data_IF_855539526114
#
_entry.id   IF_855539526114
#
_cell.length_a   1.000
_cell.length_b   1.000
_cell.length_c   1.000
_cell.angle_alpha   90.00
_cell.angle_beta   90.00
_cell.angle_gamma   90.00
#
_symmetry.space_group_name_H-M   'P 1'
#
loop_
_entity.id
_entity.type
_entity.pdbx_description
1 polymer ?
#
# COMPACT_ATOMS: atom_id res chain seq x y z
N UNK A 1 2.12 -48.31 -38.67
CA UNK A 1 2.85 -48.25 -37.87
C UNK A 1 3.40 -46.06 -37.91
N UNK A 2 3.07 -46.29 -36.44
CA UNK A 2 2.93 -44.11 -36.21
C UNK A 2 4.15 -43.95 -36.39
N UNK A 3 4.91 -42.43 -37.38
CA UNK A 3 6.20 -42.09 -36.86
C UNK A 3 5.56 -40.67 -36.35
N UNK A 4 5.34 -40.37 -35.05
CA UNK A 4 5.34 -39.34 -34.49
C UNK A 4 6.27 -38.35 -34.43
N UNK A 5 6.50 -37.20 -35.53
CA UNK A 5 7.22 -36.13 -35.71
C UNK A 5 6.72 -35.04 -34.61
N UNK A 6 7.14 -35.38 -33.20
CA UNK A 6 7.10 -34.00 -32.32
C UNK A 6 8.14 -33.08 -32.04
N UNK A 7 8.12 -32.11 -33.13
CA UNK A 7 9.20 -30.95 -32.71
C UNK A 7 8.73 -30.66 -31.25
N UNK A 8 9.87 -30.69 -30.58
CA UNK A 8 9.82 -30.05 -28.47
C UNK A 8 9.99 -28.60 -29.31
N UNK A 9 9.23 -27.87 -29.07
CA UNK A 9 9.12 -26.13 -28.82
C UNK A 9 9.33 -26.18 -27.86
N UNK A 10 10.84 -25.80 -27.52
CA UNK A 10 11.18 -25.15 -26.24
C UNK A 10 10.74 -23.30 -26.11
N UNK A 11 9.87 -22.67 -25.95
CA UNK A 11 9.36 -21.47 -26.09
C UNK A 11 10.36 -20.78 -25.01
N UNK A 12 11.17 -20.26 -24.81
CA UNK A 12 11.43 -19.63 -23.79
C UNK A 12 10.92 -18.07 -23.95
N UNK A 13 9.70 -18.25 -22.74
CA UNK A 13 8.85 -16.58 -22.53
C UNK A 13 10.20 -15.67 -22.15
N UNK A 14 9.83 -14.76 -23.53
CA UNK A 14 11.19 -13.24 -23.47
C UNK A 14 10.93 -12.70 -22.39
N UNK A 15 9.73 -12.65 -22.18
CA UNK A 15 9.46 -11.64 -21.38
C UNK A 15 9.31 -12.01 -19.40
N UNK A 16 10.90 -11.39 -19.22
CA UNK A 16 10.84 -11.11 -17.49
C UNK A 16 9.48 -10.72 -17.34
N UNK A 17 9.32 -12.18 -15.89
CA UNK A 17 7.66 -11.61 -15.48
C UNK A 17 7.81 -9.95 -14.67
N UNK A 18 6.63 -8.97 -14.62
CA UNK A 18 6.40 -8.06 -13.88
C UNK A 18 7.30 -8.04 -12.70
N UNK A 19 7.92 -7.43 -12.33
CA UNK A 19 8.12 -7.51 -10.46
C UNK A 19 7.15 -7.06 -9.73
N UNK A 20 7.20 -7.99 -8.79
CA UNK A 20 5.71 -7.42 -7.36
C UNK A 20 6.47 -7.59 -6.31
N UNK A 21 6.34 -6.24 -5.52
CA UNK A 21 6.96 -5.50 -4.32
C UNK A 21 5.78 -5.85 -3.32
N UNK A 22 6.15 -5.98 -1.93
CA UNK A 22 5.54 -5.56 -0.82
C UNK A 22 6.19 -4.50 -0.05
N UNK A 23 5.64 -3.24 0.12
CA UNK A 23 6.56 -2.66 1.26
C UNK A 23 5.61 -2.79 2.94
N UNK A 24 6.21 -2.92 3.56
CA UNK A 24 5.66 -3.34 5.15
C UNK A 24 6.60 -2.45 6.04
N UNK A 25 5.75 -1.95 7.21
CA UNK A 25 6.53 -1.19 8.20
C UNK A 25 5.70 -0.34 9.34
N UNK A 26 5.94 0.45 10.35
CA UNK A 26 5.39 1.02 11.41
C UNK A 26 4.75 2.50 10.59
N UNK A 27 3.69 3.22 11.17
CA UNK A 27 3.46 4.55 10.82
C UNK A 27 4.96 5.37 10.99
N UNK A 28 4.94 6.54 9.61
CA UNK A 28 6.15 7.21 9.97
C UNK A 28 7.61 6.36 9.84
N UNK A 29 7.45 5.34 9.55
CA UNK A 29 8.92 5.02 9.20
C UNK A 29 9.38 4.99 7.62
N UNK A 30 8.67 5.77 6.84
CA UNK A 30 8.77 6.54 5.51
C UNK A 30 8.61 5.82 4.03
N UNK A 31 7.65 4.75 4.76
CA UNK A 31 7.35 3.44 3.56
C UNK A 31 6.73 4.86 2.08
N UNK A 32 5.81 5.46 2.20
CA UNK A 32 4.96 6.46 1.39
C UNK A 32 6.40 7.14 0.56
N UNK A 33 7.43 7.43 0.89
CA UNK A 33 8.37 7.85 0.51
C UNK A 33 9.35 7.05 -0.38
N UNK A 34 9.59 5.62 0.57
CA UNK A 34 10.10 4.53 -0.88
C UNK A 34 9.04 4.26 -1.47
N UNK A 35 8.20 3.69 -1.05
CA UNK A 35 6.86 3.18 -2.58
C UNK A 35 6.84 4.27 -3.50
N UNK A 36 6.99 5.72 -3.94
CA UNK A 36 6.81 6.73 -4.62
C UNK A 36 8.64 6.43 -5.44
N UNK A 37 9.42 6.21 -4.56
CA UNK A 37 10.93 6.38 -5.02
C UNK A 37 11.22 5.09 -6.17
N UNK A 38 10.65 3.47 -5.47
CA UNK A 38 10.45 2.67 -5.77
C UNK A 38 9.61 2.18 -6.93
N UNK A 39 8.57 2.55 -7.12
CA UNK A 39 7.87 2.57 -8.25
C UNK A 39 7.97 3.85 -9.36
N UNK A 40 8.62 4.83 -9.07
CA UNK A 40 8.98 5.59 -9.86
C UNK A 40 10.53 4.99 -10.72
N UNK A 41 11.35 4.33 -9.56
CA UNK A 41 12.65 3.30 -10.87
C UNK A 41 12.46 2.59 -11.50
N UNK A 42 11.29 1.51 -10.94
CA UNK A 42 11.12 0.63 -11.93
C UNK A 42 9.93 -0.03 -12.64
N UNK A 43 8.99 1.95 -12.59
CA UNK A 43 8.30 1.95 -13.17
C UNK A 43 6.36 1.21 -13.28
N UNK A 44 6.87 0.74 -11.74
CA UNK A 44 5.74 -0.33 -11.06
C UNK A 44 4.37 0.32 -11.04
N UNK A 45 2.95 -0.33 -10.76
CA UNK A 45 1.70 0.07 -10.41
C UNK A 45 2.06 0.63 -8.83
N UNK A 46 1.86 1.69 -8.34
CA UNK A 46 1.52 1.84 -7.12
C UNK A 46 -0.15 1.70 -6.14
N UNK A 47 -0.11 0.53 -5.49
CA UNK A 47 -1.39 0.16 -4.90
C UNK A 47 -0.93 0.76 -2.87
N UNK A 48 -1.79 1.60 -2.49
CA UNK A 48 -2.16 1.64 -1.24
C UNK A 48 -3.74 1.77 -0.73
N UNK A 49 -3.57 0.29 0.35
CA UNK A 49 -4.78 0.06 0.69
C UNK A 49 -5.67 1.13 1.32
N UNK A 50 -5.39 2.20 1.55
CA UNK A 50 -6.21 3.52 2.20
C UNK A 50 -6.53 3.93 0.92
N UNK A 51 -5.98 3.99 0.12
CA UNK A 51 -6.18 4.90 -1.25
C UNK A 51 -7.81 4.07 -2.14
N UNK A 52 -7.38 2.43 -2.04
CA UNK A 52 -8.23 1.84 -2.53
C UNK A 52 -9.43 1.96 -1.70
N UNK A 53 -9.16 2.06 -0.50
CA UNK A 53 -10.32 1.78 0.25
C UNK A 53 -11.31 3.11 0.47
N UNK A 54 -10.36 4.64 -0.04
CA UNK A 54 -10.98 5.73 -0.22
C UNK A 54 -12.01 5.72 -1.59
N UNK A 55 -11.25 5.42 -2.82
CA UNK A 55 -11.55 5.43 -3.97
C UNK A 55 -12.75 4.34 -4.11
N UNK A 56 -13.10 3.19 -3.45
CA UNK A 56 -14.56 2.26 -3.52
C UNK A 56 -15.58 3.09 -2.67
N UNK A 57 -14.87 3.92 -1.50
CA UNK A 57 -16.04 4.39 -0.60
C UNK A 57 -16.42 5.77 -1.82
N UNK A 58 -15.61 6.30 -2.32
CA UNK A 58 -15.82 7.83 -3.53
C UNK A 58 -16.55 6.77 -4.59
N UNK A 59 -16.62 6.13 -5.28
CA UNK A 59 -17.38 4.76 -6.22
C UNK A 59 -19.03 4.58 -5.92
N UNK A 60 -18.79 4.31 -4.48
CA UNK A 60 -20.77 3.97 -3.97
C UNK A 60 -20.74 2.24 -4.41
N UNK A 61 -19.26 1.65 -3.81
CA UNK A 61 -19.57 0.12 -4.28
C UNK A 61 -20.38 -0.30 -3.40
N UNK A 62 -20.55 -1.75 -3.24
CA UNK A 62 -20.79 -2.45 -2.36
C UNK A 62 -19.87 -2.57 -1.70
N UNK A 63 -18.57 -3.13 -1.43
CA UNK A 63 -17.58 -2.76 -1.03
C UNK A 63 -17.13 -1.51 -0.05
N UNK A 64 -17.20 -0.47 -1.12
CA UNK A 64 -17.15 0.83 -0.55
C UNK A 64 -17.76 1.41 0.48
N UNK A 65 -19.30 1.02 0.54
CA UNK A 65 -20.69 0.85 1.15
C UNK A 65 -20.27 0.46 2.96
N UNK A 66 -19.84 -0.90 2.31
CA UNK A 66 -19.11 -1.70 3.85
C UNK A 66 -17.87 -0.78 4.65
N UNK A 67 -16.69 -0.49 4.07
CA UNK A 67 -15.83 -0.09 4.15
C UNK A 67 -15.77 1.30 4.94
N UNK A 68 -16.75 2.20 4.27
CA UNK A 68 -17.32 3.43 4.78
C UNK A 68 -17.83 3.55 6.33
N UNK A 69 -18.89 2.38 6.30
CA UNK A 69 -19.19 2.67 7.88
C UNK A 69 -18.21 2.10 8.73
N UNK A 70 -17.48 0.79 8.85
CA UNK A 70 -16.23 0.71 9.62
C UNK A 70 -15.31 2.00 10.16
N UNK A 71 -14.72 2.52 8.69
CA UNK A 71 -13.69 3.69 8.86
C UNK A 71 -14.78 5.23 9.67
N UNK A 72 -15.83 5.32 9.59
CA UNK A 72 -16.92 6.35 10.11
C UNK A 72 -16.54 6.33 11.73
N UNK A 73 -16.80 5.05 12.10
CA UNK A 73 -16.66 3.89 13.51
C UNK A 73 -15.06 4.33 13.91
N UNK A 74 -14.35 4.77 13.31
CA UNK A 74 -12.91 4.65 13.42
C UNK A 74 -12.09 3.02 13.64
N UNK A 75 -13.33 2.35 13.31
CA UNK A 75 -12.81 0.75 13.55
C UNK A 75 -11.92 0.63 11.80
N UNK A 76 -11.52 -0.91 11.92
CA UNK A 76 -10.39 -1.68 10.74
C UNK A 76 -11.57 -2.09 10.09
N UNK A 77 -11.46 -2.31 8.55
CA UNK A 77 -11.94 -3.07 7.95
C UNK A 77 -12.13 -4.24 8.06
N UNK A 78 -12.91 -5.10 8.08
CA UNK A 78 -12.89 -6.41 8.00
C UNK A 78 -11.71 -7.64 7.00
N UNK A 79 -10.91 -8.21 7.27
CA UNK A 79 -9.59 -8.31 6.69
C UNK A 79 -10.19 -9.01 5.07
N UNK A 80 -11.70 -9.81 5.16
CA UNK A 80 -12.37 -10.40 3.99
C UNK A 80 -12.44 -9.08 2.56
N UNK A 81 -12.69 -8.27 3.09
CA UNK A 81 -13.28 -7.34 2.24
C UNK A 81 -11.72 -6.14 1.86
N UNK A 82 -10.71 -6.66 2.76
CA UNK A 82 -10.01 -5.55 2.26
C UNK A 82 -8.88 -6.46 1.19
N UNK A 83 -9.02 -7.54 1.50
CA UNK A 83 -8.26 -9.11 0.28
C UNK A 83 -8.80 -8.58 -0.55
N UNK A 84 -10.28 -8.94 -0.73
CA UNK A 84 -10.98 -9.00 -2.39
C UNK A 84 -11.00 -7.57 -2.73
N UNK A 85 -10.95 -6.54 -2.27
CA UNK A 85 -10.61 -5.20 -2.87
C UNK A 85 -8.85 -5.34 -3.24
N UNK A 86 -7.64 -5.64 -3.01
CA UNK A 86 -6.94 -5.93 -3.34
C UNK A 86 -6.62 -7.12 -4.41
N UNK A 87 -7.51 -7.83 -4.45
CA UNK A 87 -7.31 -8.69 -5.42
C UNK A 87 -7.86 -8.47 -6.78
N UNK A 88 -9.57 -7.48 -6.57
CA UNK A 88 -9.66 -7.09 -7.60
C UNK A 88 -9.00 -6.35 -8.58
N UNK A 89 -8.11 -5.11 -7.66
CA UNK A 89 -7.19 -4.27 -8.23
C UNK A 89 -5.80 -5.18 -8.72
N UNK A 90 -5.33 -5.70 -8.54
CA UNK A 90 -4.16 -6.98 -8.76
C UNK A 90 -4.40 -7.43 -10.29
N UNK A 91 -5.64 -7.64 -10.42
CA UNK A 91 -6.49 -8.46 -11.36
C UNK A 91 -6.46 -7.62 -12.65
N UNK A 92 -6.48 -6.31 -12.78
CA UNK A 92 -6.53 -5.54 -13.94
C UNK A 92 -5.24 -5.38 -14.94
N UNK A 93 -5.51 -5.44 -15.88
CA UNK A 93 -4.68 -5.75 -16.98
C UNK A 93 -3.04 -4.91 -17.23
N UNK A 94 -3.20 -3.52 -16.52
CA UNK A 94 -2.34 -2.63 -16.29
C UNK A 94 -0.92 -3.24 -15.31
N UNK A 95 -1.59 -4.27 -14.26
CA UNK A 95 -0.68 -4.66 -13.05
C UNK A 95 -0.32 -5.79 -13.76
N UNK A 96 -0.92 -6.60 -14.69
CA UNK A 96 -0.34 -7.99 -15.47
C UNK A 96 1.17 -7.31 -16.54
N UNK A 97 1.39 -6.13 -17.02
CA UNK A 97 2.32 -5.94 -17.43
C UNK A 97 2.71 -5.09 -17.33
N UNK A 98 3.38 -4.10 -15.97
CA UNK A 98 4.22 -3.60 -15.47
C UNK A 98 4.24 -3.79 -14.04
N UNK A 99 3.82 -4.69 -13.61
CA UNK A 99 4.26 -4.97 -12.14
C UNK A 99 3.46 -4.21 -10.94
N UNK A 100 4.12 -4.17 -10.08
CA UNK A 100 3.03 -3.65 -9.19
C UNK A 100 3.47 -3.29 -7.19
N UNK A 101 3.53 -2.37 -7.00
CA UNK A 101 3.94 -2.53 -5.34
C UNK A 101 2.95 -2.41 -4.53
N UNK A 102 2.33 -2.94 -3.36
CA UNK A 102 1.36 -2.93 -2.45
C UNK A 102 2.22 -2.54 -1.05
N UNK A 103 1.68 -0.90 -0.69
CA UNK A 103 1.95 -0.52 0.22
C UNK A 103 0.80 -0.71 1.66
N UNK A 104 1.42 -1.32 2.92
CA UNK A 104 0.57 -1.33 4.13
C UNK A 104 -0.13 -2.23 3.73
N UNK A 105 0.16 -3.36 3.50
CA UNK A 105 -0.46 -4.76 3.73
C UNK A 105 0.81 -5.89 3.77
N UNK A 106 0.58 -7.07 4.25
CA UNK A 106 -0.61 -7.53 5.26
C UNK A 106 -0.56 -7.22 6.69
N UNK A 107 -1.71 -6.79 7.43
CA UNK A 107 -1.77 -6.42 8.98
C UNK A 107 -2.29 -7.50 9.64
N UNK A 108 -2.24 -8.50 8.75
CA UNK A 108 -2.66 -10.17 9.57
C UNK A 108 -1.87 -11.65 8.78
N UNK A 109 -1.54 -12.63 9.24
CA UNK A 109 -1.67 -13.77 8.83
C UNK A 109 -2.72 -14.02 8.17
N UNK A 110 -3.76 -13.86 8.20
CA UNK A 110 -5.10 -14.28 7.32
C UNK A 110 -5.44 -13.43 5.93
N UNK A 111 -4.76 -11.96 6.24
CA UNK A 111 -4.76 -11.39 4.63
C UNK A 111 -4.07 -11.99 4.14
N UNK A 112 -2.52 -12.71 4.78
CA UNK A 112 -1.57 -13.16 4.09
C UNK A 112 -1.67 -14.62 3.60
N UNK A 113 -2.39 -15.57 3.87
CA UNK A 113 -3.14 -16.42 3.99
C UNK A 113 -3.88 -16.82 2.37
N UNK A 114 -5.34 -15.50 2.30
CA UNK A 114 -5.87 -15.49 1.35
C UNK A 114 -5.08 -14.85 0.44
N UNK A 115 -4.24 -13.76 -0.01
CA UNK A 115 -3.63 -13.56 -1.14
C UNK A 115 -2.64 -14.92 -1.85
N UNK A 116 -2.28 -15.66 -1.26
CA UNK A 116 -1.73 -16.91 -1.39
C UNK A 116 -2.81 -17.87 -2.12
N UNK A 117 -3.89 -18.07 -1.41
CA UNK A 117 -4.71 -18.66 -1.75
C UNK A 117 -5.38 -18.74 -3.55
N UNK A 118 -5.34 -17.02 -3.94
CA UNK A 118 -5.78 -16.68 -5.03
C UNK A 118 -4.08 -17.00 -5.91
N UNK A 119 -3.21 -17.56 -5.92
CA UNK A 119 -2.21 -17.31 -6.60
C UNK A 119 -1.08 -16.20 -6.27
N UNK A 120 -1.76 -15.02 -5.71
CA UNK A 120 -1.28 -13.88 -5.79
C UNK A 120 0.49 -13.83 -4.56
N UNK A 121 1.48 -13.94 -5.15
CA UNK A 121 2.51 -13.91 -4.27
C UNK A 121 3.60 -12.76 -5.04
N UNK A 122 4.00 -11.65 -4.07
CA UNK A 122 5.03 -10.90 -4.28
C UNK A 122 6.61 -11.79 -4.43
N UNK A 123 7.06 -11.01 -5.28
CA UNK A 123 8.79 -11.10 -5.36
C UNK A 123 10.10 -11.06 -4.35
N UNK A 124 9.31 -9.60 -4.06
CA UNK A 124 10.23 -8.82 -3.12
C UNK A 124 9.21 -8.53 -1.87
N UNK A 125 9.66 -8.64 -0.74
CA UNK A 125 8.75 -8.16 0.59
C UNK A 125 9.97 -7.02 1.61
N UNK A 126 9.32 -5.83 1.49
CA UNK A 126 10.57 -5.22 2.06
C UNK A 126 10.05 -4.61 3.39
N UNK A 127 10.62 -5.14 4.73
CA UNK A 127 10.00 -4.38 5.87
C UNK A 127 10.97 -3.07 6.34
N UNK A 128 10.50 -1.98 6.34
CA UNK A 128 10.73 -0.57 6.94
C UNK A 128 11.07 -1.12 8.64
N UNK A 129 12.40 -1.44 9.29
CA UNK A 129 12.47 -1.70 10.39
C UNK A 129 13.08 0.08 10.55
N UNK A 130 12.36 0.38 12.18
CA UNK A 130 13.08 2.07 12.90
C UNK A 130 12.67 1.59 13.99
N UNK A 131 13.63 2.24 14.85
CA UNK A 131 13.51 2.00 16.39
C UNK A 131 12.67 2.78 16.65
N UNK A 132 11.52 2.08 17.56
CA UNK A 132 10.23 3.43 18.03
C UNK A 132 10.49 4.47 18.19
N UNK A 133 11.49 5.36 19.32
CA UNK A 133 11.87 6.34 19.37
C UNK A 133 11.51 7.37 18.18
N UNK A 134 12.04 6.72 17.52
CA UNK A 134 12.22 7.30 16.25
C UNK A 134 10.81 7.77 15.38
N UNK A 135 10.00 6.28 15.12
CA UNK A 135 8.77 6.65 15.34
C UNK A 135 7.96 7.62 15.95
N UNK A 136 7.81 7.50 17.74
CA UNK A 136 7.12 8.32 17.92
C UNK A 136 7.70 9.95 17.62
N UNK A 137 8.69 9.98 17.87
CA UNK A 137 9.50 11.45 17.00
C UNK A 137 8.30 11.93 15.95
N UNK A 138 8.54 11.34 15.06
CA UNK A 138 8.35 10.89 13.38
C UNK A 138 6.94 11.40 13.61
N UNK A 139 6.01 10.58 14.53
CA UNK A 139 4.46 10.52 14.14
C UNK A 139 4.22 11.70 14.27
N UNK A 140 4.67 12.28 16.38
CA UNK A 140 4.67 13.53 16.54
C UNK A 140 4.55 14.68 16.02
N UNK A 141 5.39 15.02 15.11
CA UNK A 141 6.00 15.96 14.34
C UNK A 141 5.31 15.85 12.88
N UNK A 142 4.18 15.03 12.77
CA UNK A 142 3.85 15.11 11.38
C UNK A 142 2.57 15.88 11.15
N UNK A 143 2.17 17.04 9.77
CA UNK A 143 1.20 17.67 9.70
C UNK A 143 0.77 17.00 8.43
N UNK A 144 -0.31 17.51 8.16
CA UNK A 144 -1.32 17.12 7.20
C UNK A 144 -2.15 18.93 6.57
N UNK A 145 -1.71 18.96 5.24
CA UNK A 145 -1.90 20.35 4.92
C UNK A 145 -3.25 19.82 4.50
N UNK A 146 -4.53 20.19 4.96
CA UNK A 146 -6.23 19.60 4.58
C UNK A 146 -6.71 20.17 3.01
N UNK A 147 -5.88 20.74 2.67
CA UNK A 147 -6.16 21.22 0.70
C UNK A 147 -5.62 20.73 0.18
N UNK A 148 -4.51 20.35 0.08
CA UNK A 148 -3.14 19.68 -0.69
C UNK A 148 -3.05 18.22 -0.56
N UNK A 149 -3.74 18.08 0.95
CA UNK A 149 -2.89 16.51 1.21
C UNK A 149 -2.32 16.36 1.57
N UNK A 150 -0.76 17.13 1.20
CA UNK A 150 0.44 17.07 1.32
C UNK A 150 0.97 16.80 2.52
N UNK A 151 1.79 16.23 3.27
CA UNK A 151 2.33 15.48 4.56
C UNK A 151 3.64 16.80 4.53
N UNK A 152 3.89 16.84 5.98
CA UNK A 152 4.57 18.09 6.49
C UNK A 152 5.12 16.93 7.84
N UNK A 153 6.42 18.01 7.88
CA UNK A 153 6.71 17.61 9.71
C UNK A 153 7.27 18.73 10.09
N UNK A 154 7.28 19.00 11.52
CA UNK A 154 7.47 20.24 12.12
C UNK A 154 9.29 20.27 12.35
N UNK A 155 9.98 19.48 11.42
CA UNK A 155 11.68 19.41 11.63
C UNK A 155 12.15 18.98 10.18
N UNK A 156 11.85 17.71 9.48
CA UNK A 156 12.54 16.98 8.43
C UNK A 156 11.67 17.49 7.56
N UNK A 157 10.51 18.25 7.20
CA UNK A 157 10.02 18.96 5.99
C UNK A 157 8.76 19.80 6.64
N UNK A 158 9.55 21.15 6.83
CA UNK A 158 8.84 22.67 6.75
C UNK A 158 8.07 22.83 6.08
N UNK A 159 6.78 23.48 6.49
CA UNK A 159 5.75 24.09 5.64
C UNK A 159 6.38 25.36 4.17
N UNK A 160 6.33 25.58 3.07
CA UNK A 160 7.15 26.14 1.78
C UNK A 160 6.31 27.70 2.26
N UNK A 161 5.63 28.11 3.24
CA UNK A 161 5.33 29.34 3.37
C UNK A 161 3.86 28.98 4.54
N UNK A 162 4.16 30.33 5.76
CA UNK A 162 3.36 30.74 6.73
C UNK A 162 1.59 30.31 6.45
N UNK A 163 0.83 30.22 5.42
CA UNK A 163 -0.74 30.12 5.04
C UNK A 163 -0.93 28.59 5.33
N UNK A 164 0.31 28.05 4.64
CA UNK A 164 0.15 26.54 4.29
C UNK A 164 0.35 25.78 6.29
N UNK A 165 1.71 26.45 6.77
CA UNK A 165 1.84 26.28 8.53
C UNK A 165 0.72 26.53 9.18
N UNK A 166 -0.18 27.61 8.95
CA UNK A 166 -1.66 27.93 9.59
C UNK A 166 -2.56 27.00 9.60
N UNK A 167 -2.43 26.62 8.29
CA UNK A 167 -3.45 25.48 8.01
C UNK A 167 -3.54 24.10 8.34
N UNK A 168 -2.51 23.77 8.79
CA UNK A 168 -1.47 22.13 9.27
C UNK A 168 -2.69 22.01 10.32
N UNK A 169 -2.91 20.46 10.31
CA UNK A 169 -3.84 19.53 11.05
C UNK A 169 -3.03 18.30 11.51
N UNK A 170 -3.15 18.24 12.88
CA UNK A 170 -2.79 16.33 12.53
C UNK A 170 -3.78 15.29 12.80
N UNK A 171 -3.55 14.30 11.96
CA UNK A 171 -4.46 12.81 11.70
C UNK A 171 -4.71 12.35 13.28
N UNK A 172 -6.37 11.89 13.38
CA UNK A 172 -6.75 11.71 14.35
C UNK A 172 -5.94 10.06 14.98
N UNK A 173 -5.32 9.63 14.37
CA UNK A 173 -4.31 8.30 14.46
C UNK A 173 -3.22 8.64 14.60
N UNK A 174 -2.21 10.03 14.46
CA UNK A 174 -0.75 10.48 15.04
C UNK A 174 -0.78 10.48 16.50
N UNK A 175 -1.18 9.35 17.25
CA UNK A 175 -0.68 9.10 18.73
C UNK A 175 0.56 8.16 18.68
N UNK A 176 1.38 8.60 20.53
CA UNK A 176 1.91 7.98 20.14
C UNK A 176 1.76 6.13 20.42
N UNK A 177 0.93 5.96 20.94
CA UNK A 177 0.47 4.48 21.19
C UNK A 177 -0.25 4.24 19.83
N UNK A 178 -0.26 4.56 18.87
CA UNK A 178 -0.69 4.12 17.55
C UNK A 178 0.63 4.25 16.29
N UNK A 179 1.77 4.71 16.71
CA UNK A 179 3.08 4.25 16.28
C UNK A 179 3.61 3.07 16.48
N UNK A 180 3.32 2.36 17.80
CA UNK A 180 3.71 1.27 17.84
C UNK A 180 2.85 0.22 17.40
N UNK A 181 2.05 0.31 16.58
CA UNK A 181 0.79 -0.72 17.00
C UNK A 181 1.12 -1.80 15.44
N UNK A 182 1.95 -1.71 14.80
CA UNK A 182 1.96 -2.36 13.50
C UNK A 182 2.94 -3.67 13.66
N UNK A 183 3.16 -4.31 14.52
CA UNK A 183 3.82 -6.05 14.02
C UNK A 183 2.46 -6.77 14.25
#
# INVERSE_FOLDING_TARGET
>A
MLLCRGWLQVAASTKAEPLKVIISGAPASGKVTQCELVTQKYGLVHISVGDLLRAEIASSSENGKLAKEYMEKGQLVPNEIVVMMVKERLLQPDFQQRGWLLDGYRRSSSQAAALEDYGIRPDVFILLDVSEDILVERVIGRRLDPITGKIYHLKYLLPENDEIASRLTQRFDDTEEKACLIL
#
